data_IF_542209674211
#
_entry.id   IF_542209674211
#
_cell.length_a   1.000
_cell.length_b   1.000
_cell.length_c   1.000
_cell.angle_alpha   90.00
_cell.angle_beta   90.00
_cell.angle_gamma   90.00
#
_symmetry.space_group_name_H-M   'P 1'
#
loop_
_entity.id
_entity.type
_entity.pdbx_description
1 polymer ?
#
# COMPACT_ATOMS: atom_id res chain seq x y z
N UNK A 1 4.21 -25.11 -9.50
CA UNK A 1 2.92 -24.85 -10.40
C UNK A 1 1.65 -24.14 -9.75
N UNK A 2 0.65 -23.22 -9.50
CA UNK A 2 -0.47 -23.45 -9.57
C UNK A 2 -1.14 -23.88 -10.51
N UNK A 3 -2.46 -24.59 -9.77
CA UNK A 3 -3.48 -25.11 -10.23
C UNK A 3 -4.57 -24.68 -10.52
N UNK A 4 -5.55 -24.55 -11.34
CA UNK A 4 -6.66 -24.07 -11.71
C UNK A 4 -7.59 -24.26 -10.74
N UNK A 5 -8.10 -25.06 -9.77
CA UNK A 5 -8.51 -25.46 -8.53
C UNK A 5 -7.59 -25.77 -7.27
N UNK A 6 -6.54 -24.93 -7.55
CA UNK A 6 -5.75 -25.25 -5.92
C UNK A 6 -5.32 -23.50 -5.60
N UNK A 7 -6.39 -22.66 -4.65
CA UNK A 7 -5.82 -21.45 -4.07
C UNK A 7 -5.03 -21.07 -3.01
N UNK A 8 -4.99 -22.88 -2.75
CA UNK A 8 -3.89 -22.36 -1.64
C UNK A 8 -2.70 -22.23 -1.80
N UNK A 9 -1.92 -21.87 -2.96
CA UNK A 9 -0.36 -21.27 -3.54
C UNK A 9 -1.12 -19.82 -3.99
N UNK A 10 -2.10 -19.72 -4.60
CA UNK A 10 -2.46 -18.25 -5.01
C UNK A 10 -3.30 -17.50 -4.42
N UNK A 11 -3.92 -17.70 -3.17
CA UNK A 11 -4.70 -16.89 -2.45
C UNK A 11 -4.24 -15.54 -2.17
N UNK A 12 -2.59 -15.46 -1.54
CA UNK A 12 -1.78 -13.97 -1.12
C UNK A 12 -2.21 -13.27 -2.52
N UNK A 13 -1.84 -13.66 -3.39
CA UNK A 13 -1.58 -13.21 -4.71
C UNK A 13 -3.23 -12.39 -5.09
N UNK A 14 -3.89 -13.52 -5.07
CA UNK A 14 -5.50 -12.83 -5.06
C UNK A 14 -6.07 -12.06 -3.88
N UNK A 15 -5.66 -11.84 -3.04
CA UNK A 15 -6.24 -11.44 -2.03
C UNK A 15 -5.45 -9.97 -2.39
N UNK A 16 -4.45 -9.88 -2.60
CA UNK A 16 -3.46 -8.78 -3.65
C UNK A 16 -4.03 -8.14 -4.14
N UNK A 17 -4.65 -8.72 -5.18
CA UNK A 17 -5.01 -8.72 -6.76
C UNK A 17 -6.12 -7.78 -6.58
N UNK A 18 -7.49 -8.26 -5.43
CA UNK A 18 -8.35 -8.03 -5.14
C UNK A 18 -8.48 -6.48 -4.08
N UNK A 19 -7.20 -6.23 -3.35
CA UNK A 19 -6.81 -4.90 -2.70
C UNK A 19 -6.62 -3.77 -3.95
N UNK A 20 -5.44 -4.14 -4.63
CA UNK A 20 -5.26 -3.47 -6.05
C UNK A 20 -6.67 -2.97 -6.94
N UNK A 21 -7.31 -3.42 -7.17
CA UNK A 21 -8.77 -3.49 -8.46
C UNK A 21 -9.51 -2.82 -7.08
N UNK A 22 -9.91 -2.73 -6.00
CA UNK A 22 -11.16 -1.72 -5.01
C UNK A 22 -10.06 -0.45 -4.85
N UNK A 23 -8.85 -0.46 -5.20
CA UNK A 23 -8.10 1.25 -5.39
C UNK A 23 -8.56 2.04 -6.61
N UNK A 24 -8.00 0.98 -7.56
CA UNK A 24 -8.32 1.50 -8.89
C UNK A 24 -9.10 1.54 -9.35
N UNK A 25 -10.61 1.17 -8.91
CA UNK A 25 -11.97 1.09 -9.22
C UNK A 25 -12.48 3.11 -8.32
N UNK A 26 -11.73 2.81 -7.12
CA UNK A 26 -12.18 4.29 -6.97
C UNK A 26 -11.05 5.65 -7.41
N UNK A 27 -9.92 4.74 -7.69
CA UNK A 27 -8.90 5.95 -7.99
C UNK A 27 -9.06 6.67 -9.84
N UNK A 28 -9.56 5.52 -10.64
CA UNK A 28 -9.61 5.52 -12.19
C UNK A 28 -10.82 5.93 -12.74
N UNK A 29 -11.41 6.88 -11.97
CA UNK A 29 -13.38 7.04 -12.60
C UNK A 29 -13.33 8.31 -13.20
N UNK A 30 -12.25 8.94 -12.73
CA UNK A 30 -12.10 10.46 -14.22
C UNK A 30 -11.35 10.30 -15.31
N UNK A 31 -10.89 9.04 -15.45
CA UNK A 31 -9.52 8.83 -16.48
C UNK A 31 -9.69 7.37 -16.92
N UNK A 32 -10.61 6.32 -17.35
CA UNK A 32 -10.11 4.73 -17.07
C UNK A 32 -9.03 4.51 -18.33
N UNK A 33 -8.68 5.64 -19.20
CA UNK A 33 -7.64 5.21 -20.59
C UNK A 33 -6.10 5.28 -19.73
N UNK A 34 -5.75 5.57 -18.39
CA UNK A 34 -4.74 6.36 -17.63
C UNK A 34 -4.88 4.98 -16.57
N UNK A 35 -5.06 4.31 -16.42
CA UNK A 35 -5.19 3.54 -15.32
C UNK A 35 -3.50 2.50 -15.19
N UNK A 36 -2.99 2.66 -16.10
CA UNK A 36 -1.81 1.78 -15.92
C UNK A 36 -1.07 3.18 -15.43
N UNK A 37 -0.58 4.06 -15.40
CA UNK A 37 -0.42 5.72 -14.57
C UNK A 37 -0.75 5.54 -12.94
N UNK A 38 -1.85 4.72 -12.93
CA UNK A 38 -1.95 4.81 -11.31
C UNK A 38 -1.89 3.51 -10.82
N UNK A 39 -1.75 2.50 -10.93
CA UNK A 39 -0.90 1.49 -10.77
C UNK A 39 0.61 1.71 -10.03
N UNK A 40 1.48 2.26 -10.30
CA UNK A 40 2.33 2.67 -9.60
C UNK A 40 1.65 3.40 -7.92
N UNK A 41 1.14 3.79 -8.35
CA UNK A 41 0.13 4.87 -6.90
C UNK A 41 -0.28 3.51 -6.29
N UNK A 42 -1.01 2.84 -6.78
CA UNK A 42 -1.44 1.80 -6.10
C UNK A 42 -0.67 1.46 -5.77
N UNK A 43 0.00 0.50 -5.88
CA UNK A 43 1.36 -0.38 -5.44
C UNK A 43 1.79 0.48 -4.20
N UNK A 44 2.62 2.01 -4.33
CA UNK A 44 3.24 2.56 -3.04
C UNK A 44 2.02 2.27 -2.16
N UNK A 45 0.84 2.80 -2.03
CA UNK A 45 0.11 2.62 -1.45
C UNK A 45 -0.52 1.66 -0.72
N UNK A 46 -0.45 0.47 -1.19
CA UNK A 46 -0.28 -0.81 -0.57
C UNK A 46 0.99 -1.51 0.41
N UNK A 47 2.10 -1.19 -0.53
CA UNK A 47 3.63 -1.64 0.44
C UNK A 47 3.41 -0.39 1.78
N UNK A 48 3.23 0.73 1.79
CA UNK A 48 3.04 1.89 2.88
C UNK A 48 2.42 1.97 3.66
N UNK A 49 1.11 1.34 3.32
CA UNK A 49 -0.50 0.79 4.41
C UNK A 49 -0.05 -0.17 5.40
N UNK A 50 -0.42 0.00 6.34
CA UNK A 50 -0.64 -0.64 7.78
C UNK A 50 -1.09 -1.77 7.54
N UNK A 51 -0.64 -3.31 7.56
CA UNK A 51 -1.21 -4.69 7.58
C UNK A 51 -1.85 -5.11 8.66
N UNK A 52 -3.31 -5.63 8.72
CA UNK A 52 -3.26 -6.25 10.13
C UNK A 52 -2.71 -7.36 10.54
N UNK A 53 -2.44 -8.64 9.51
CA UNK A 53 -2.02 -9.42 9.51
C UNK A 53 -0.18 -9.31 9.58
N UNK A 54 0.40 -8.36 9.57
CA UNK A 54 1.68 -8.25 9.37
C UNK A 54 2.34 -7.85 10.72
N UNK A 55 1.17 -6.72 10.86
CA UNK A 55 1.31 -5.74 12.41
C UNK A 55 2.31 -4.55 11.99
N UNK A 56 2.92 -4.54 10.58
CA UNK A 56 3.20 -3.51 9.51
C UNK A 56 3.03 -3.26 8.59
N UNK A 57 3.58 -2.36 7.85
CA UNK A 57 3.60 -1.90 6.34
C UNK A 57 4.14 -2.96 6.18
N UNK A 58 3.80 -3.69 4.59
CA UNK A 58 4.89 -4.44 3.82
C UNK A 58 6.14 -4.43 3.28
N UNK A 59 6.19 -2.51 3.19
CA UNK A 59 7.65 -1.97 2.86
C UNK A 59 8.55 -1.91 4.31
N UNK A 60 8.08 -1.67 5.65
CA UNK A 60 8.92 -1.92 6.83
C UNK A 60 9.32 -3.37 6.97
N UNK A 61 8.62 -4.42 6.54
CA UNK A 61 8.89 -5.77 6.55
C UNK A 61 10.15 -6.54 5.81
N UNK A 62 10.17 -5.57 4.33
CA UNK A 62 10.90 -6.01 3.60
C UNK A 62 12.19 -5.21 3.93
N UNK A 63 12.17 -3.86 4.42
CA UNK A 63 13.31 -2.90 4.42
C UNK A 63 13.73 -2.30 6.22
N UNK A 64 13.44 -2.97 6.83
CA UNK A 64 13.31 -2.60 8.13
C UNK A 64 13.26 -1.23 8.56
N UNK A 65 12.96 -0.36 7.16
CA UNK A 65 12.58 0.89 7.67
C UNK A 65 10.93 1.59 7.40
N UNK A 66 10.75 2.60 8.24
CA UNK A 66 9.43 3.17 8.13
C UNK A 66 9.20 3.68 6.50
N UNK A 67 8.48 3.70 6.02
CA UNK A 67 8.38 4.48 4.33
C UNK A 67 8.40 6.32 4.64
N UNK A 68 9.08 7.03 3.78
CA UNK A 68 9.53 7.82 3.78
C UNK A 68 8.57 8.48 2.81
N UNK A 69 7.38 9.44 3.24
CA UNK A 69 6.46 9.81 2.27
C UNK A 69 6.87 10.95 1.94
N UNK A 70 7.23 10.99 0.18
CA UNK A 70 7.91 11.83 -0.29
C UNK A 70 9.38 12.43 -0.16
N UNK A 71 10.27 11.98 0.83
CA UNK A 71 11.67 12.69 1.59
C UNK A 71 11.46 13.33 2.56
N UNK A 72 10.28 13.04 3.19
CA UNK A 72 9.69 13.37 4.53
C UNK A 72 9.79 12.03 5.76
N UNK A 73 11.05 12.11 6.37
CA UNK A 73 11.46 10.78 6.75
C UNK A 73 10.69 10.48 8.01
N UNK A 74 10.07 11.90 8.71
CA UNK A 74 9.61 11.49 10.11
C UNK A 74 8.73 12.36 10.41
N UNK A 75 7.17 12.42 10.37
CA UNK A 75 6.26 12.99 11.01
C UNK A 75 6.28 12.87 12.50
N UNK A 76 7.26 12.03 13.45
CA UNK A 76 7.37 11.97 14.67
C UNK A 76 8.19 12.66 15.16
N UNK A 77 9.29 13.51 14.36
CA UNK A 77 10.42 14.27 14.53
C UNK A 77 10.06 15.74 13.95
N UNK A 78 8.74 16.18 14.39
CA UNK A 78 8.58 17.54 14.03
C UNK A 78 8.99 18.63 15.14
N UNK A 79 10.13 19.30 14.50
CA UNK A 79 10.42 20.41 15.79
C UNK A 79 9.69 21.29 16.37
N UNK A 80 8.63 20.82 15.95
CA UNK A 80 7.18 21.88 16.83
C UNK A 80 6.26 21.24 17.49
N UNK A 81 6.40 21.28 18.99
CA UNK A 81 5.66 20.20 20.03
C UNK A 81 4.68 20.19 19.61
N UNK A 82 3.24 20.88 19.32
CA UNK A 82 2.16 21.59 18.84
C UNK A 82 1.46 20.43 17.90
N UNK A 83 2.30 19.71 16.74
CA UNK A 83 1.92 19.15 15.75
C UNK A 83 1.59 17.71 15.64
N UNK A 84 1.89 17.17 16.87
CA UNK A 84 1.63 15.47 17.85
C UNK A 84 0.09 15.81 18.27
N UNK A 85 -0.17 16.87 18.75
CA UNK A 85 -1.72 16.99 19.28
C UNK A 85 -3.15 16.57 18.40
N UNK A 86 -2.18 16.91 17.30
CA UNK A 86 -3.22 17.34 16.46
C UNK A 86 -3.61 16.28 15.02
N UNK A 87 -2.93 15.16 15.35
CA UNK A 87 -2.41 13.90 14.65
C UNK A 87 -3.03 12.65 15.21
#
# INVERSE_FOLDING_TARGET
MSSSYHPQTDGQTERLNQCLEAYLRCTVHACPTKWSSWLSQAQYWYNTSFHSALGKTPYEVLFARKPSHFGVADLGQSTVPDVQVWL
#
